data_IF_726072455315
#
_entry.id   IF_726072455315
#
_cell.length_a   1.000
_cell.length_b   1.000
_cell.length_c   1.000
_cell.angle_alpha   90.00
_cell.angle_beta   90.00
_cell.angle_gamma   90.00
#
_symmetry.space_group_name_H-M   'P 1'
#
loop_
_entity.id
_entity.type
_entity.pdbx_description
1 polymer ?
#
# COMPACT_ATOMS: atom_id res chain seq x y z
N UNK A 1 -10.68 -4.02 22.91
CA UNK A 1 -9.15 -4.39 22.33
C UNK A 1 -8.30 -2.78 22.56
N UNK A 2 -7.26 -2.91 23.97
CA UNK A 2 -6.77 -1.26 24.35
C UNK A 2 -5.76 -1.12 23.98
N UNK A 3 -5.29 -1.99 22.78
CA UNK A 3 -3.48 -1.16 22.34
C UNK A 3 -3.70 -0.37 21.07
N UNK A 4 -5.09 -0.20 20.13
CA UNK A 4 -5.49 0.87 19.06
C UNK A 4 -5.73 2.25 19.91
N UNK A 5 -6.41 2.37 21.20
CA UNK A 5 -6.46 3.75 21.70
C UNK A 5 -5.51 4.12 22.22
N UNK A 6 -3.84 3.67 22.02
CA UNK A 6 -2.84 4.02 22.48
C UNK A 6 -1.78 4.82 21.63
N UNK A 7 -1.97 4.51 20.41
CA UNK A 7 -2.25 4.75 18.98
C UNK A 7 -2.24 6.00 18.54
N UNK A 8 -3.00 6.56 18.85
CA UNK A 8 -3.78 7.76 18.48
C UNK A 8 -3.94 8.75 19.41
N UNK A 9 -3.92 7.94 20.66
CA UNK A 9 -3.60 9.31 22.08
C UNK A 9 -1.92 9.85 21.68
N UNK A 10 -1.10 8.67 21.34
CA UNK A 10 0.38 8.97 21.33
C UNK A 10 0.53 10.41 20.04
N UNK A 11 0.09 9.76 18.57
CA UNK A 11 0.54 10.86 17.76
C UNK A 11 -0.08 12.10 17.87
N UNK A 12 -1.48 12.37 18.61
CA UNK A 12 -1.92 13.73 19.19
C UNK A 12 -1.21 14.64 19.91
N UNK A 13 -0.37 13.41 20.74
CA UNK A 13 0.12 14.03 22.30
C UNK A 13 1.85 14.64 21.65
N UNK A 14 2.38 13.89 20.24
CA UNK A 14 3.75 14.63 19.36
C UNK A 14 3.08 16.12 18.93
N UNK A 15 1.67 15.95 18.46
CA UNK A 15 1.56 17.20 17.28
C UNK A 15 1.24 18.19 18.51
N UNK A 16 0.93 18.40 19.47
CA UNK A 16 0.34 19.25 20.89
C UNK A 16 1.90 19.78 21.07
N UNK A 17 2.75 18.75 21.60
CA UNK A 17 4.32 18.91 21.49
C UNK A 17 5.18 19.82 20.85
N UNK A 18 4.63 19.65 19.23
CA UNK A 18 5.58 20.58 18.14
C UNK A 18 4.95 21.17 18.16
N UNK A 19 3.77 22.14 18.36
CA UNK A 19 3.39 23.11 18.19
C UNK A 19 3.95 24.57 19.87
N UNK A 20 4.27 23.58 20.66
CA UNK A 20 4.88 24.46 21.97
C UNK A 20 6.22 24.75 21.98
N UNK A 21 7.11 24.24 20.75
CA UNK A 21 8.86 24.05 20.87
C UNK A 21 9.59 25.46 19.97
N UNK A 22 8.07 26.38 19.91
CA UNK A 22 8.68 27.68 19.08
C UNK A 22 9.55 29.00 19.72
N UNK A 23 9.59 28.49 21.75
CA UNK A 23 10.53 29.37 22.15
C UNK A 23 11.74 28.68 23.01
N UNK A 24 12.43 28.06 22.40
CA UNK A 24 13.37 27.41 22.98
C UNK A 24 14.73 27.28 22.13
N UNK A 25 15.71 27.58 23.06
CA UNK A 25 17.39 27.62 22.27
C UNK A 25 17.39 26.62 21.40
N UNK A 26 18.68 27.04 20.32
CA UNK A 26 19.02 26.21 19.45
C UNK A 26 19.52 24.79 19.79
N UNK A 27 19.96 24.38 21.36
CA UNK A 27 20.40 23.58 21.81
C UNK A 27 19.29 22.16 22.03
N UNK A 28 18.34 22.76 22.46
CA UNK A 28 17.01 21.99 22.61
C UNK A 28 15.86 21.41 21.52
N UNK A 29 16.75 22.56 20.17
CA UNK A 29 15.99 21.99 19.07
C UNK A 29 16.42 21.20 18.03
N UNK A 30 18.21 20.91 18.50
CA UNK A 30 18.97 19.98 17.96
C UNK A 30 18.65 18.49 18.77
N UNK A 31 18.20 18.54 19.93
CA UNK A 31 18.00 17.38 20.73
C UNK A 31 16.64 16.99 20.23
N UNK A 32 15.53 18.19 20.26
CA UNK A 32 14.33 17.85 19.67
C UNK A 32 14.17 17.27 18.44
N UNK A 33 15.13 17.45 17.52
CA UNK A 33 15.41 16.83 15.80
C UNK A 33 16.14 15.58 16.41
N UNK A 34 16.91 15.33 16.82
CA UNK A 34 17.37 14.08 17.08
C UNK A 34 16.55 12.72 17.60
N UNK A 35 15.56 13.16 18.26
CA UNK A 35 14.85 12.85 19.22
C UNK A 35 13.73 12.11 17.96
N UNK A 36 13.63 13.02 17.10
CA UNK A 36 12.31 12.96 15.85
C UNK A 36 12.88 11.93 14.92
N UNK A 37 14.23 12.30 14.67
CA UNK A 37 15.30 10.73 14.09
C UNK A 37 15.47 10.03 14.71
N UNK A 38 15.54 9.92 15.88
CA UNK A 38 15.31 8.10 16.59
C UNK A 38 13.99 7.84 16.49
N UNK A 39 12.97 8.10 16.35
CA UNK A 39 11.51 7.83 16.42
C UNK A 39 11.36 7.56 14.89
N UNK A 40 11.71 8.56 14.22
CA UNK A 40 11.64 7.87 12.27
C UNK A 40 12.09 6.37 12.20
N UNK A 41 13.09 6.58 12.87
CA UNK A 41 14.05 5.15 12.70
C UNK A 41 13.49 3.89 13.63
N UNK A 42 12.94 4.58 14.50
CA UNK A 42 12.67 3.34 15.47
C UNK A 42 11.48 3.19 14.65
N UNK A 43 10.23 3.59 14.15
CA UNK A 43 9.15 3.48 13.45
C UNK A 43 9.44 2.52 12.11
N UNK A 44 10.41 3.18 11.43
CA UNK A 44 11.29 2.09 10.09
C UNK A 44 11.67 1.15 9.96
N UNK A 45 12.50 0.76 11.74
CA UNK A 45 12.98 -0.43 12.27
C UNK A 45 11.58 -1.16 12.09
N UNK A 46 10.33 -1.09 13.36
CA UNK A 46 9.19 -1.79 13.42
C UNK A 46 9.02 -2.22 11.74
N UNK A 47 8.25 -1.34 10.87
CA UNK A 47 8.03 -1.82 9.38
C UNK A 47 9.16 -3.06 8.86
N UNK A 48 10.48 -2.94 9.55
CA UNK A 48 11.72 -3.47 9.08
C UNK A 48 11.76 -4.76 9.63
N UNK A 49 11.40 -4.70 10.98
CA UNK A 49 11.89 -6.12 11.73
C UNK A 49 10.26 -6.85 11.60
N UNK A 50 8.79 -5.93 11.17
CA UNK A 50 7.92 -7.06 10.51
C UNK A 50 8.01 -7.37 9.17
N UNK A 51 8.05 -6.88 8.35
CA UNK A 51 8.71 -7.62 6.99
C UNK A 51 9.77 -8.72 7.47
N UNK A 52 10.84 -8.50 8.27
CA UNK A 52 11.73 -9.99 8.34
C UNK A 52 11.17 -10.41 9.43
N UNK A 53 10.06 -10.42 10.30
CA UNK A 53 9.58 -11.27 10.92
C UNK A 53 8.77 -12.61 10.23
N UNK A 54 7.91 -11.65 9.39
CA UNK A 54 6.81 -12.09 8.35
C UNK A 54 7.57 -12.99 6.90
N UNK A 55 8.69 -12.56 6.62
CA UNK A 55 9.64 -13.16 5.49
C UNK A 55 10.76 -13.38 5.52
N UNK A 56 11.20 -13.64 6.66
CA UNK A 56 12.47 -14.37 6.79
C UNK A 56 12.54 -15.52 6.89
N UNK A 57 12.24 -16.40 6.01
CA UNK A 57 12.42 -17.59 5.29
C UNK A 57 12.59 -17.92 3.83
N UNK A 58 13.45 -17.15 3.24
CA UNK A 58 13.68 -17.55 1.86
C UNK A 58 14.90 -16.82 0.83
N UNK A 59 15.99 -17.61 0.76
CA UNK A 59 16.76 -16.74 0.69
C UNK A 59 17.17 -16.44 -1.07
N UNK A 60 17.85 -15.58 -1.85
CA UNK A 60 17.94 -15.10 -2.96
C UNK A 60 17.55 -16.20 -4.51
N UNK A 61 16.75 -15.75 -4.90
CA UNK A 61 16.83 -16.32 -6.20
C UNK A 61 16.74 -15.57 -7.37
N UNK A 62 17.38 -15.56 -8.52
CA UNK A 62 18.13 -14.89 -9.37
C UNK A 62 16.80 -14.06 -10.29
N UNK A 63 17.06 -12.57 -10.79
CA UNK A 63 15.98 -12.31 -11.62
C UNK A 63 15.64 -12.91 -12.94
N UNK A 64 14.45 -12.70 -13.34
CA UNK A 64 13.88 -13.04 -14.74
C UNK A 64 13.16 -11.53 -14.76
N UNK A 65 13.48 -10.54 -15.84
CA UNK A 65 12.83 -9.56 -16.35
C UNK A 65 11.41 -10.14 -17.22
N UNK A 66 10.71 -10.10 -16.99
CA UNK A 66 9.38 -10.29 -18.29
C UNK A 66 8.69 -9.76 -18.21
N UNK A 67 7.90 -8.28 -19.01
CA UNK A 67 7.52 -7.17 -19.37
C UNK A 67 6.13 -7.93 -19.88
N UNK A 68 5.39 -8.79 -18.82
CA UNK A 68 4.08 -9.88 -19.44
C UNK A 68 2.88 -8.81 -19.83
N UNK A 69 2.91 -8.16 -20.79
CA UNK A 69 1.70 -8.39 -21.76
C UNK A 69 1.06 -9.77 -21.83
N UNK A 70 0.30 -10.18 -20.86
CA UNK A 70 -0.42 -11.40 -21.25
C UNK A 70 -1.37 -11.43 -22.21
N UNK A 71 -1.53 -11.74 -22.92
CA UNK A 71 -2.78 -11.74 -24.48
C UNK A 71 -3.74 -12.70 -23.27
N UNK A 72 -4.74 -12.13 -24.04
CA UNK A 72 -5.92 -13.03 -23.42
C UNK A 72 -6.42 -14.10 -23.76
N UNK A 73 -5.56 -15.22 -23.08
CA UNK A 73 -6.32 -17.05 -23.79
C UNK A 73 -6.57 -17.64 -22.39
N UNK A 74 -5.99 -17.82 -21.29
CA UNK A 74 -5.77 -18.74 -20.25
C UNK A 74 -6.74 -18.47 -19.06
N UNK A 75 -7.56 -18.43 -18.44
CA UNK A 75 -8.26 -18.40 -17.42
C UNK A 75 -7.99 -16.76 -16.40
N UNK A 76 -7.52 -15.81 -16.75
CA UNK A 76 -7.14 -14.70 -15.97
C UNK A 76 -8.15 -13.92 -15.47
N UNK A 77 -8.51 -13.05 -14.84
CA UNK A 77 -9.27 -12.40 -13.72
C UNK A 77 -9.08 -11.13 -14.08
N UNK A 78 -9.42 -10.37 -14.49
CA UNK A 78 -8.91 -8.81 -14.19
C UNK A 78 -9.83 -8.25 -13.03
N UNK A 79 -8.74 -7.52 -12.50
CA UNK A 79 -9.12 -6.58 -11.19
C UNK A 79 -9.03 -5.43 -11.63
N UNK A 80 -9.86 -4.63 -11.19
CA UNK A 80 -9.54 -2.86 -11.34
C UNK A 80 -9.94 -2.61 -10.01
N UNK A 81 -8.96 -1.54 -9.54
CA UNK A 81 -9.12 -0.48 -8.19
C UNK A 81 -9.19 0.43 -8.91
N UNK A 82 -10.04 0.98 -7.60
CA UNK A 82 -10.58 2.59 -8.09
C UNK A 82 -10.28 2.94 -6.50
N UNK A 83 -9.61 4.21 -6.49
CA UNK A 83 -9.16 5.20 -4.88
C UNK A 83 -9.10 6.23 -4.78
N UNK A 84 -10.51 7.12 -4.62
CA UNK A 84 -9.98 8.77 -4.37
C UNK A 84 -9.26 9.10 -3.40
N UNK A 85 -8.02 9.90 -3.92
CA UNK A 85 -7.07 10.25 -3.17
C UNK A 85 -6.03 11.25 -3.85
N UNK A 86 -6.34 12.47 -3.20
CA UNK A 86 -5.07 13.62 -3.44
C UNK A 86 -3.77 13.77 -3.04
N UNK A 87 -2.94 13.19 -4.08
CA UNK A 87 -1.44 13.16 -4.12
C UNK A 87 -0.88 14.74 -4.04
N UNK A 88 0.02 14.75 -3.00
CA UNK A 88 0.82 16.05 -3.47
C UNK A 88 1.71 16.26 -4.69
N UNK A 89 2.50 17.05 -5.29
CA UNK A 89 2.93 17.31 -6.14
C UNK A 89 4.64 16.31 -6.64
N UNK A 90 4.72 15.50 -7.22
CA UNK A 90 5.51 14.86 -7.27
C UNK A 90 5.80 13.51 -6.76
N UNK A 91 4.12 12.81 -6.03
CA UNK A 91 4.02 11.57 -5.67
C UNK A 91 2.78 10.97 -6.24
N UNK A 92 2.85 9.77 -6.12
CA UNK A 92 1.87 8.85 -6.71
C UNK A 92 1.48 7.74 -6.14
N UNK A 93 0.15 7.60 -5.98
CA UNK A 93 -0.62 6.28 -5.75
C UNK A 93 -0.37 4.98 -6.42
N UNK A 94 0.35 4.33 -5.38
CA UNK A 94 0.78 2.81 -5.91
C UNK A 94 0.31 1.73 -5.40
N UNK A 95 -0.08 0.76 -5.70
CA UNK A 95 -0.96 -0.43 -5.03
C UNK A 95 0.34 -1.35 -5.21
N UNK A 96 0.30 -2.38 -3.46
CA UNK A 96 1.40 -3.01 -3.14
C UNK A 96 0.47 -4.41 -2.76
N UNK A 97 1.22 -5.78 -3.02
CA UNK A 97 0.80 -6.27 -2.18
C UNK A 97 1.27 -8.07 -2.03
N UNK A 98 0.88 -9.54 -1.72
CA UNK A 98 1.43 -10.62 -1.13
C UNK A 98 2.11 -11.02 -2.74
N UNK A 99 1.17 -11.23 -3.94
CA UNK A 99 1.20 -11.55 -5.25
C UNK A 99 2.69 -10.63 -6.42
N UNK A 100 2.71 -11.67 -6.99
CA UNK A 100 4.12 -11.15 -7.54
C UNK A 100 3.90 -9.92 -8.68
N UNK A 101 2.46 -10.28 -9.41
CA UNK A 101 1.57 -8.98 -10.38
C UNK A 101 1.77 -7.39 -8.98
N UNK A 102 1.76 -7.76 -7.68
CA UNK A 102 1.48 -6.46 -7.00
C UNK A 102 2.80 -6.14 -6.17
N UNK A 103 4.28 -6.88 -6.80
CA UNK A 103 5.20 -6.53 -6.55
C UNK A 103 5.94 -7.75 -5.16
N UNK A 104 5.05 -8.12 -4.63
CA UNK A 104 5.67 -8.99 -3.52
C UNK A 104 5.90 -8.49 -2.47
N UNK A 105 5.10 -7.04 -2.00
CA UNK A 105 5.62 -6.19 -0.40
C UNK A 105 7.07 -5.44 -0.74
N UNK A 106 7.60 -5.66 -1.62
CA UNK A 106 8.55 -4.64 -2.33
C UNK A 106 8.12 -2.82 -2.96
N UNK A 107 8.11 -2.09 -2.05
CA UNK A 107 7.68 -0.53 -2.84
C UNK A 107 8.56 -0.38 -4.04
N UNK A 108 9.66 -0.92 -4.61
CA UNK A 108 9.80 -0.50 -5.98
C UNK A 108 9.83 -1.36 -7.07
N UNK A 109 8.57 -2.67 -6.97
CA UNK A 109 7.88 -3.01 -7.45
C UNK A 109 6.59 -2.47 -7.00
N UNK A 110 5.84 -2.13 -6.65
CA UNK A 110 4.92 -1.65 -6.45
C UNK A 110 4.38 -0.91 -7.69
N UNK A 111 3.11 -1.39 -7.84
CA UNK A 111 2.94 -1.01 -9.26
C UNK A 111 1.78 0.76 -8.86
N UNK A 112 2.67 1.47 -9.77
CA UNK A 112 1.83 2.97 -10.06
C UNK A 112 0.56 2.80 -10.60
N UNK A 113 -0.69 3.35 -9.74
CA UNK A 113 -1.66 3.75 -10.29
C UNK A 113 -1.68 5.13 -11.06
N UNK A 114 -3.07 5.22 -12.07
CA UNK A 114 -3.11 6.05 -13.29
C UNK A 114 -4.00 7.31 -12.49
N UNK A 115 -3.81 8.25 -12.37
CA UNK A 115 -4.91 9.51 -11.65
C UNK A 115 -5.64 9.86 -12.86
N UNK A 116 -6.83 10.01 -12.78
CA UNK A 116 -8.22 10.17 -13.65
C UNK A 116 -8.32 11.78 -12.78
N UNK A 117 -9.33 12.54 -13.39
CA UNK A 117 -10.23 13.79 -12.71
C UNK A 117 -10.69 13.38 -11.79
N UNK A 118 -11.09 14.51 -10.98
CA UNK A 118 -11.77 14.26 -8.96
C UNK A 118 -10.99 13.20 -8.63
N UNK A 119 -9.69 13.38 -8.67
CA UNK A 119 -8.42 12.69 -7.99
C UNK A 119 -8.40 11.26 -7.90
N UNK A 120 -8.64 10.58 -8.55
CA UNK A 120 -9.35 9.08 -8.55
C UNK A 120 -8.33 8.60 -8.72
N UNK A 121 -7.43 7.75 -8.37
CA UNK A 121 -6.84 6.78 -8.62
C UNK A 121 -7.24 5.25 -9.17
N UNK A 122 -6.92 4.41 -10.72
CA UNK A 122 -7.35 3.32 -11.20
C UNK A 122 -6.00 2.54 -11.64
N UNK A 123 -6.28 1.23 -11.48
CA UNK A 123 -5.63 0.45 -12.11
C UNK A 123 -5.69 -0.54 -12.21
N UNK A 124 -5.79 -1.48 -13.23
CA UNK A 124 -6.32 -2.99 -13.89
C UNK A 124 -5.45 -3.92 -13.92
N UNK A 125 -5.35 -5.12 -13.26
CA UNK A 125 -4.68 -5.97 -13.27
C UNK A 125 -5.22 -7.18 -13.99
N UNK A 126 -4.16 -8.03 -14.60
CA UNK A 126 -4.78 -9.56 -14.83
C UNK A 126 -3.78 -10.51 -13.80
N UNK A 127 -4.87 -11.00 -12.87
CA UNK A 127 -4.21 -12.36 -12.01
C UNK A 127 -4.70 -13.41 -12.41
N UNK A 128 -3.68 -14.23 -12.84
CA UNK A 128 -3.92 -15.84 -13.09
C UNK A 128 -4.46 -16.57 -12.40
N UNK A 129 -5.97 -17.09 -12.45
CA UNK A 129 -6.72 -17.62 -11.67
C UNK A 129 -6.05 -19.02 -11.92
N UNK A 130 -5.70 -19.61 -10.99
CA UNK A 130 -5.29 -20.71 -11.08
C UNK A 130 -6.52 -21.95 -10.43
N UNK A 131 -7.68 -22.21 -10.63
CA UNK A 131 -8.47 -23.21 -10.91
C UNK A 131 -9.33 -23.02 -9.81
N UNK A 132 -9.07 -22.51 -8.35
CA UNK A 132 -8.85 -22.53 -6.60
C UNK A 132 -9.81 -21.04 -6.43
N UNK A 133 -9.29 -20.79 -7.10
CA UNK A 133 -9.78 -19.17 -6.47
C UNK A 133 -8.04 -18.33 -5.84
N UNK A 134 -8.29 -17.24 -5.88
CA UNK A 134 -6.69 -16.51 -5.32
C UNK A 134 -7.41 -15.60 -4.34
N UNK A 135 -6.24 -15.70 -3.11
CA UNK A 135 -6.67 -14.70 -1.96
C UNK A 135 -5.56 -13.72 -2.19
N UNK A 136 -6.38 -12.42 -2.80
CA UNK A 136 -5.04 -11.34 -2.70
C UNK A 136 -4.63 -10.64 -1.36
N UNK A 137 -3.94 -10.64 -1.12
CA UNK A 137 -4.06 -9.25 0.20
C UNK A 137 -2.78 -8.11 -0.39
N UNK A 138 -3.24 -6.79 -0.44
CA UNK A 138 -2.89 -5.74 -0.88
C UNK A 138 -3.36 -4.69 -0.08
N UNK A 139 -2.24 -3.31 -0.21
CA UNK A 139 -2.39 -2.02 0.30
C UNK A 139 -1.77 -1.08 -0.94
N UNK A 140 -2.36 0.34 -0.27
CA UNK A 140 -2.27 0.77 -0.91
C UNK A 140 -0.91 2.20 -0.27
N UNK A 141 -0.09 2.64 -0.96
CA UNK A 141 1.05 3.13 -0.66
C UNK A 141 1.55 4.70 -1.37
N UNK A 142 1.74 5.51 -1.08
CA UNK A 142 2.21 6.68 -1.80
C UNK A 142 3.68 6.83 -1.75
N UNK A 143 3.99 7.04 -2.98
CA UNK A 143 5.13 6.82 -3.45
C UNK A 143 5.98 8.04 -3.86
N UNK A 144 7.12 8.54 -3.47
CA UNK A 144 7.77 9.46 -4.40
C UNK A 144 8.30 9.44 -5.71
N UNK A 145 7.81 10.45 -6.38
CA UNK A 145 8.61 9.94 -7.91
C UNK A 145 9.80 10.30 -8.08
N UNK A 146 10.64 11.15 -6.86
CA UNK A 146 11.94 11.15 -6.94
C UNK A 146 12.89 10.07 -6.79
N UNK A 147 12.71 9.20 -5.73
CA UNK A 147 13.67 8.78 -5.15
C UNK A 147 12.88 7.03 -4.86
N UNK A 148 11.30 7.04 -5.49
CA UNK A 148 10.79 5.86 -5.24
C UNK A 148 10.52 5.06 -4.32
N UNK A 149 10.76 5.95 -2.94
CA UNK A 149 10.76 5.72 -1.75
C UNK A 149 8.85 5.52 -1.12
N UNK A 150 8.20 4.72 -0.41
CA UNK A 150 6.83 5.05 0.42
C UNK A 150 7.17 6.01 1.13
N UNK A 151 6.47 7.38 0.86
CA UNK A 151 6.16 8.29 1.61
C UNK A 151 5.14 8.23 2.65
N UNK A 152 4.03 7.48 2.18
CA UNK A 152 3.22 7.46 3.32
C UNK A 152 2.31 5.86 3.00
N UNK A 153 1.94 4.88 3.76
CA UNK A 153 1.05 4.11 3.71
C UNK A 153 -0.81 4.01 3.95
N UNK A 154 -1.44 3.30 3.32
CA UNK A 154 -2.49 3.91 3.80
C UNK A 154 -2.59 2.86 5.36
N UNK A 155 -3.53 3.76 6.24
CA UNK A 155 -3.29 3.17 7.58
C UNK A 155 -4.18 1.73 7.83
N UNK A 156 -4.21 1.36 8.92
CA UNK A 156 -4.69 -0.05 8.98
C UNK A 156 -4.19 -1.32 8.48
N UNK A 157 -5.17 -2.32 8.61
CA UNK A 157 -4.79 -3.48 8.58
C UNK A 157 -4.52 -3.92 6.99
N UNK A 158 -4.02 -4.66 6.02
CA UNK A 158 -3.95 -4.73 4.92
C UNK A 158 -5.30 -5.58 4.55
N UNK A 159 -5.63 -5.23 3.39
CA UNK A 159 -6.67 -5.67 2.59
C UNK A 159 -6.74 -6.42 1.86
N UNK A 160 -7.80 -7.29 1.76
CA UNK A 160 -7.78 -8.95 1.58
C UNK A 160 -9.06 -9.16 0.25
N UNK A 161 -8.61 -9.66 -1.06
CA UNK A 161 -9.67 -10.00 -1.93
C UNK A 161 -9.64 -11.08 -2.30
N UNK A 162 -10.62 -12.06 -2.51
CA UNK A 162 -11.18 -13.34 -3.03
C UNK A 162 -11.59 -13.20 -4.56
N UNK A 163 -10.36 -13.20 -5.31
CA UNK A 163 -10.65 -13.18 -6.86
C UNK A 163 -11.03 -14.77 -7.06
N UNK A 164 -12.36 -14.50 -8.11
CA UNK A 164 -12.81 -16.13 -8.57
C UNK A 164 -11.94 -16.54 -9.69
N UNK A 165 -12.50 -17.73 -9.43
CA UNK A 165 -11.94 -18.57 -11.18
C UNK A 165 -12.20 -17.92 -12.71
N UNK A 166 -13.14 -16.93 -12.82
CA UNK A 166 -13.41 -16.24 -13.81
C UNK A 166 -14.15 -15.05 -13.77
N UNK A 167 -14.20 -14.26 -14.78
CA UNK A 167 -14.91 -12.96 -14.84
C UNK A 167 -13.72 -11.70 -14.41
N UNK A 168 -14.41 -10.43 -14.07
CA UNK A 168 -14.07 -9.32 -13.63
C UNK A 168 -14.12 -9.28 -12.53
N UNK A 169 -13.25 -8.05 -11.65
CA UNK A 169 -13.51 -7.50 -10.45
C UNK A 169 -13.67 -5.50 -10.17
N UNK A 170 -14.14 -5.57 -9.86
CA UNK A 170 -14.31 -4.11 -9.83
C UNK A 170 -14.03 -3.81 -7.88
N UNK A 171 -12.65 -3.29 -7.36
CA UNK A 171 -12.75 -2.86 -6.36
C UNK A 171 -12.54 -1.27 -6.12
N UNK A 172 -13.85 -0.78 -5.05
CA UNK A 172 -13.78 0.53 -4.74
C UNK A 172 -13.37 0.88 -3.04
N UNK A 173 -11.94 1.30 -3.15
CA UNK A 173 -11.76 1.46 -1.71
C UNK A 173 -12.01 3.05 -1.69
N UNK A 174 -11.79 3.54 -0.13
CA UNK A 174 -11.46 4.46 0.44
C UNK A 174 -9.91 5.04 1.26
N UNK A 175 -9.68 5.74 1.11
CA UNK A 175 -8.14 6.13 2.14
C UNK A 175 -8.67 5.67 3.95
N UNK A 176 -9.65 6.18 3.79
CA UNK A 176 -10.14 6.49 5.63
C UNK A 176 -10.78 4.61 5.76
N UNK A 177 -10.74 4.04 4.79
CA UNK A 177 -11.68 2.61 4.92
C UNK A 177 -13.21 3.36 5.48
N UNK A 178 -13.83 4.14 5.22
CA UNK A 178 -15.03 4.57 5.51
C UNK A 178 -16.37 3.69 4.08
N UNK A 179 -15.42 3.31 2.98
CA UNK A 179 -16.03 2.69 2.22
C UNK A 179 -15.45 1.71 1.16
N UNK A 180 -15.64 0.28 1.09
CA UNK A 180 -15.20 -0.51 0.97
C UNK A 180 -16.34 -1.43 0.08
N UNK A 181 -16.36 -1.30 -1.64
CA UNK A 181 -17.50 -2.08 -2.52
C UNK A 181 -16.45 -2.65 -3.40
N UNK A 182 -17.19 -3.97 -3.82
CA UNK A 182 -16.78 -5.04 -4.65
C UNK A 182 -17.34 -5.73 -5.39
N UNK A 183 -17.09 -5.24 -6.76
CA UNK A 183 -18.22 -5.30 -7.67
C UNK A 183 -18.10 -6.99 -8.37
N UNK A 184 -18.39 -8.24 -8.50
CA UNK A 184 -18.43 -9.20 -9.18
C UNK A 184 -18.78 -9.45 -10.49
N UNK A 185 -18.15 -8.93 -11.56
CA UNK A 185 -18.87 -9.15 -12.81
C UNK A 185 -18.71 -10.97 -13.36
N UNK A 186 -19.42 -11.90 -13.07
CA UNK A 186 -19.47 -12.77 -13.59
C UNK A 186 -20.05 -13.37 -15.27
N UNK A 187 -18.98 -13.71 -15.78
CA UNK A 187 -19.63 -14.35 -17.04
C UNK A 187 -20.78 -15.09 -17.62
N UNK A 188 -22.22 -14.40 -17.25
CA UNK A 188 -23.10 -15.92 -17.50
C UNK A 188 -22.72 -16.11 -18.93
N UNK A 189 -22.67 -17.79 -18.55
CA UNK A 189 -22.94 -18.80 -20.13
C UNK A 189 -24.40 -18.50 -20.63
N UNK A 190 -24.34 -17.96 -21.95
CA UNK A 190 -25.81 -18.29 -22.54
C UNK A 190 -25.58 -19.64 -22.96
#
# INVERSE_FOLDING_TARGET
MPRARAIGEAIAALQIAASQASDQSDVELSAAQAELERLRHLVDSFQQAFHQAMFGGMGPQPARRAALCFSNADGNVSVSFRLPYRCKYGQKLCLIGSNDVLGSWHVDRAVAMNWTEGDVWTVELQLPANGNGVQLEYKYVVRSERDKSAVRWKEGNNCYLAVPTQGRLKVHDTWDDSMREVEVSRRLRQ
#
